data_IF_023269179247
#
_entry.id   IF_023269179247
#
_cell.length_a   1.000
_cell.length_b   1.000
_cell.length_c   1.000
_cell.angle_alpha   90.00
_cell.angle_beta   90.00
_cell.angle_gamma   90.00
#
_symmetry.space_group_name_H-M   'P 1'
#
loop_
_entity.id
_entity.type
_entity.pdbx_description
1 polymer ?
#
# COMPACT_ATOMS: atom_id res chain seq x y z
N UNK A 1 -9.34 -3.87 14.77
CA UNK A 1 -8.34 -3.70 13.35
C UNK A 1 -8.56 -1.84 13.05
N UNK A 2 -9.41 -1.55 12.68
CA UNK A 2 -9.65 -0.11 12.36
C UNK A 2 -9.20 0.70 13.54
N UNK A 3 -9.84 0.36 14.41
CA UNK A 3 -10.07 0.92 15.58
C UNK A 3 -8.31 1.02 16.14
N UNK A 4 -7.38 0.49 16.03
CA UNK A 4 -6.15 0.53 15.82
C UNK A 4 -5.18 1.70 14.80
N UNK A 5 -5.82 2.36 13.85
CA UNK A 5 -5.36 3.01 12.94
C UNK A 5 -4.75 4.47 13.73
N UNK A 6 -5.81 4.64 15.09
CA UNK A 6 -5.43 6.53 15.65
C UNK A 6 -4.07 5.90 16.58
N UNK A 7 -3.56 4.91 16.81
CA UNK A 7 -2.49 4.18 17.95
C UNK A 7 -1.37 4.20 17.21
N UNK A 8 -1.41 3.81 15.47
CA UNK A 8 -0.82 3.38 14.80
C UNK A 8 -0.10 4.95 14.01
N UNK A 9 -1.28 5.72 13.89
CA UNK A 9 -0.62 7.14 13.23
C UNK A 9 -0.23 7.70 14.45
N UNK A 10 -0.17 7.68 15.58
CA UNK A 10 0.62 8.45 16.84
C UNK A 10 1.92 8.30 16.67
N UNK A 11 2.49 7.00 15.97
CA UNK A 11 3.89 6.54 15.82
C UNK A 11 4.61 7.44 14.65
N UNK A 12 5.00 8.59 15.27
CA UNK A 12 5.53 9.38 14.30
C UNK A 12 6.91 9.40 14.25
N UNK A 13 7.63 8.04 13.43
CA UNK A 13 8.94 8.42 13.36
C UNK A 13 9.27 8.05 11.81
N UNK A 14 9.91 8.58 11.94
CA UNK A 14 10.75 8.56 9.88
C UNK A 14 11.28 7.09 9.87
N UNK A 15 11.30 6.49 8.71
CA UNK A 15 11.79 4.99 8.58
C UNK A 15 13.41 5.05 9.12
N UNK A 16 14.10 3.52 8.61
CA UNK A 16 15.29 3.32 9.73
C UNK A 16 16.31 3.67 8.64
N UNK A 17 15.53 3.98 7.36
CA UNK A 17 16.74 4.55 6.32
C UNK A 17 17.47 6.03 6.30
N UNK A 18 16.70 6.57 7.48
CA UNK A 18 17.65 8.00 7.91
C UNK A 18 18.35 7.94 8.52
N UNK A 19 18.41 7.02 9.64
CA UNK A 19 18.86 6.92 11.17
C UNK A 19 19.87 5.71 11.41
N UNK A 20 20.45 4.85 10.36
CA UNK A 20 21.52 4.26 10.72
C UNK A 20 20.94 3.01 11.57
N UNK A 21 19.95 3.01 11.89
CA UNK A 21 19.88 2.00 13.42
C UNK A 21 19.24 0.58 12.75
N UNK A 22 20.10 -0.45 14.12
CA UNK A 22 20.50 -1.18 13.93
C UNK A 22 18.90 -2.77 14.53
N UNK A 23 18.54 -1.62 14.99
CA UNK A 23 17.06 -1.49 15.02
C UNK A 23 15.12 -1.47 14.42
N UNK A 24 14.48 -2.30 14.77
CA UNK A 24 13.65 -2.05 14.17
C UNK A 24 12.76 -0.49 14.50
N UNK A 25 11.74 0.19 13.71
CA UNK A 25 11.57 1.26 14.19
C UNK A 25 10.32 0.80 15.00
N UNK A 26 9.86 1.83 16.12
CA UNK A 26 8.80 1.77 16.85
C UNK A 26 7.33 1.66 15.50
N UNK A 27 7.42 1.82 14.67
CA UNK A 27 6.28 1.44 13.74
C UNK A 27 6.41 -0.02 13.75
N UNK A 28 7.50 -0.27 12.95
CA UNK A 28 7.84 -1.61 12.85
C UNK A 28 7.60 -2.83 13.94
N UNK A 29 7.93 -1.98 15.40
CA UNK A 29 7.99 -2.81 16.54
C UNK A 29 6.01 -2.89 16.51
N UNK A 30 5.80 -1.65 16.49
CA UNK A 30 3.82 -1.88 17.13
C UNK A 30 2.84 -2.68 16.16
N UNK A 31 3.88 -2.58 14.46
CA UNK A 31 2.81 -4.17 13.85
C UNK A 31 2.36 -5.44 13.94
N UNK A 32 4.34 -5.60 14.27
CA UNK A 32 4.54 -7.48 15.09
C UNK A 32 3.83 -7.18 16.20
N UNK A 33 4.04 -6.21 17.49
CA UNK A 33 3.00 -6.85 18.18
C UNK A 33 1.18 -6.39 18.11
N UNK A 34 1.36 -5.85 16.64
CA UNK A 34 -0.61 -5.80 16.72
C UNK A 34 -0.80 -7.12 15.77
N UNK A 35 0.19 -7.45 15.34
CA UNK A 35 0.29 -8.95 14.12
C UNK A 35 -0.09 -10.00 15.29
N UNK A 36 0.41 -10.26 16.15
CA UNK A 36 0.59 -11.28 17.41
C UNK A 36 -0.25 -11.05 18.08
N UNK A 37 -1.01 -9.84 18.39
CA UNK A 37 -2.54 -9.87 19.39
C UNK A 37 -3.64 -10.36 18.05
N UNK A 38 -3.48 -9.83 17.18
CA UNK A 38 -4.25 -10.36 16.12
C UNK A 38 -4.77 -12.09 15.75
N UNK A 39 -3.43 -12.87 16.04
CA UNK A 39 -3.02 -14.26 16.12
C UNK A 39 -2.51 -14.49 14.52
N UNK A 40 -2.29 -13.20 13.89
CA UNK A 40 -1.81 -13.16 12.51
C UNK A 40 -0.25 -13.15 12.41
N UNK A 41 0.08 -14.91 11.99
CA UNK A 41 1.47 -15.30 11.40
C UNK A 41 2.77 -14.05 10.52
N UNK A 42 3.40 -14.00 11.05
CA UNK A 42 4.32 -13.16 10.55
C UNK A 42 6.01 -12.94 10.62
N UNK A 43 6.50 -12.68 9.74
CA UNK A 43 8.18 -12.99 9.81
C UNK A 43 8.79 -11.64 9.04
N UNK A 44 9.92 -10.86 9.89
CA UNK A 44 10.65 -9.90 9.48
C UNK A 44 11.86 -10.30 8.58
N UNK A 45 11.07 -9.39 7.43
CA UNK A 45 12.51 -10.16 6.11
C UNK A 45 13.33 -8.46 6.34
N UNK A 46 14.44 -8.68 6.98
CA UNK A 46 15.48 -7.49 7.41
C UNK A 46 16.70 -7.13 6.05
N UNK A 47 16.85 -6.30 5.39
CA UNK A 47 17.84 -6.28 4.32
C UNK A 47 18.80 -4.93 4.64
N UNK A 48 19.52 -4.53 3.73
CA UNK A 48 20.01 -3.72 3.98
C UNK A 48 20.50 -2.86 2.85
N UNK A 49 20.18 -1.21 2.81
CA UNK A 49 20.43 -0.41 2.06
C UNK A 49 21.22 0.58 2.45
N UNK A 50 22.35 0.53 2.14
CA UNK A 50 23.53 1.66 2.15
C UNK A 50 24.06 1.35 3.38
N UNK A 51 23.67 2.26 4.58
CA UNK A 51 24.55 1.99 5.90
C UNK A 51 23.18 1.46 6.65
N UNK A 52 21.94 1.72 5.93
CA UNK A 52 20.57 1.43 6.74
C UNK A 52 20.15 0.31 6.71
N UNK A 53 19.19 -0.15 8.17
CA UNK A 53 18.85 -1.69 8.01
C UNK A 53 17.72 -1.31 7.39
N UNK A 54 16.54 -1.84 6.87
CA UNK A 54 15.24 -2.10 6.37
C UNK A 54 14.38 -3.61 6.72
N UNK A 55 12.98 -3.12 7.26
CA UNK A 55 12.47 -3.93 7.21
C UNK A 55 11.04 -4.06 6.72
N UNK A 56 10.91 -5.29 5.82
CA UNK A 56 9.68 -6.04 5.33
C UNK A 56 8.92 -6.50 6.23
N UNK A 57 7.20 -6.32 6.66
CA UNK A 57 6.93 -7.34 6.97
C UNK A 57 6.21 -8.44 6.39
N UNK A 58 6.49 -9.47 6.44
CA UNK A 58 6.47 -10.71 5.37
C UNK A 58 5.09 -11.49 6.09
N UNK A 59 3.63 -11.45 5.82
CA UNK A 59 2.46 -12.10 5.99
C UNK A 59 1.96 -13.07 5.24
N UNK A 60 2.89 -14.24 5.27
CA UNK A 60 2.87 -15.41 3.78
C UNK A 60 1.38 -15.77 4.22
N UNK A 61 1.29 -16.33 2.76
CA UNK A 61 0.03 -17.39 2.42
C UNK A 61 0.54 -18.04 1.27
N UNK A 62 -0.54 -18.71 1.09
CA UNK A 62 -0.71 -20.15 -0.38
C UNK A 62 -0.84 -19.71 -1.23
N UNK A 63 -1.68 -18.45 -1.60
CA UNK A 63 -2.22 -17.70 -2.85
C UNK A 63 -1.13 -17.29 -3.91
N UNK A 64 -1.49 -17.31 -4.66
CA UNK A 64 -0.30 -16.72 -6.45
C UNK A 64 -0.70 -15.87 -6.56
N UNK A 65 -1.18 -14.63 -5.66
CA UNK A 65 -1.75 -13.31 -5.39
C UNK A 65 -0.64 -12.79 -4.29
N UNK A 66 -0.38 -11.63 -4.46
CA UNK A 66 0.07 -10.74 -2.90
C UNK A 66 -0.62 -9.42 -2.95
N UNK A 67 -0.63 -8.66 -1.76
CA UNK A 67 -1.13 -7.31 -1.87
C UNK A 67 -0.07 -6.93 -0.85
N UNK A 68 0.63 -5.37 -1.32
CA UNK A 68 1.57 -4.86 -0.90
C UNK A 68 0.85 -3.30 -0.03
N UNK A 69 1.43 -2.55 0.61
CA UNK A 69 1.77 -1.18 1.11
C UNK A 69 2.58 -1.34 1.89
N UNK A 70 2.99 0.43 2.14
CA UNK A 70 4.22 0.68 2.42
C UNK A 70 4.00 1.03 3.88
N UNK A 71 5.04 1.12 5.30
CA UNK A 71 4.39 0.99 6.55
C UNK A 71 5.34 2.54 7.08
N UNK A 72 6.53 2.54 6.01
CA UNK A 72 7.48 3.93 6.43
C UNK A 72 6.44 5.52 6.39
N UNK A 73 7.23 6.52 6.32
CA UNK A 73 6.88 7.86 6.75
C UNK A 73 8.10 8.71 6.27
N UNK A 74 8.00 9.76 5.52
CA UNK A 74 9.02 10.91 5.48
C UNK A 74 8.54 11.98 6.42
N UNK A 75 7.55 12.34 6.69
CA UNK A 75 7.26 13.33 7.51
C UNK A 75 6.94 13.51 8.78
N UNK A 76 7.61 13.45 10.49
CA UNK A 76 7.12 12.83 11.29
C UNK A 76 6.30 13.92 11.72
N UNK A 77 6.00 15.14 11.07
CA UNK A 77 5.05 16.52 12.04
C UNK A 77 3.57 16.14 11.16
N UNK A 78 3.45 14.57 10.79
CA UNK A 78 2.07 14.76 10.87
C UNK A 78 1.41 13.28 10.83
N UNK A 79 0.33 12.63 10.75
CA UNK A 79 -0.05 11.60 11.09
C UNK A 79 0.37 10.42 10.17
N UNK A 80 0.59 10.88 9.19
CA UNK A 80 0.63 10.19 7.66
C UNK A 80 -0.58 8.86 7.69
N UNK A 81 -1.75 9.13 7.77
CA UNK A 81 -3.14 9.33 7.86
C UNK A 81 -3.21 8.08 7.16
N UNK A 82 -3.18 8.94 5.56
CA UNK A 82 -3.57 8.33 4.28
C UNK A 82 -2.40 7.82 3.41
N UNK A 83 -1.23 8.30 3.66
CA UNK A 83 0.00 7.87 3.20
C UNK A 83 0.78 7.67 4.32
N UNK A 84 0.94 6.04 4.60
CA UNK A 84 0.14 5.35 4.01
C UNK A 84 -0.51 3.92 4.96
N UNK A 85 -0.49 5.00 6.60
CA UNK A 85 -1.21 4.39 7.04
C UNK A 85 -2.54 3.53 6.99
N UNK A 86 -3.42 3.73 6.54
CA UNK A 86 -4.79 3.49 6.25
C UNK A 86 -4.63 2.13 5.47
N UNK A 87 -3.52 2.41 4.34
CA UNK A 87 -3.62 1.01 3.34
C UNK A 87 -2.78 -0.33 4.23
N UNK A 88 -1.51 0.13 5.40
CA UNK A 88 -1.33 -0.92 5.97
C UNK A 88 -2.50 -1.22 6.77
N UNK A 89 -3.43 -0.78 7.13
CA UNK A 89 -4.40 -1.24 8.13
C UNK A 89 -5.38 -2.18 7.07
N UNK A 90 -5.81 -1.76 6.08
CA UNK A 90 -6.32 -2.19 5.47
C UNK A 90 -5.88 -3.55 4.68
N UNK A 91 -4.44 -3.77 4.30
CA UNK A 91 -3.96 -4.80 4.28
C UNK A 91 -3.50 -5.87 5.12
N UNK A 92 -3.82 -5.61 6.53
CA UNK A 92 -3.48 -6.62 7.33
C UNK A 92 -5.09 -7.24 7.29
N UNK A 93 -6.29 -5.82 7.45
CA UNK A 93 -7.64 -6.44 7.51
C UNK A 93 -8.01 -7.64 6.06
N UNK A 94 -7.35 -7.55 5.19
CA UNK A 94 -7.22 -8.25 4.05
C UNK A 94 -6.67 -9.56 4.72
N UNK A 95 -5.82 -9.91 4.87
CA UNK A 95 -4.48 -11.01 5.40
C UNK A 95 -5.93 -11.55 6.32
N UNK A 96 -6.24 -10.91 7.20
CA UNK A 96 -7.75 -11.39 8.60
C UNK A 96 -8.89 -11.84 7.77
N UNK A 97 -9.40 -11.99 6.50
CA UNK A 97 -10.24 -11.89 5.79
C UNK A 97 -9.87 -13.46 4.72
N UNK A 98 -9.03 -12.86 4.56
CA UNK A 98 -8.23 -14.03 3.48
C UNK A 98 -6.86 -14.43 4.13
N UNK A 99 -6.89 -15.57 5.03
CA UNK A 99 -5.60 -16.18 5.46
C UNK A 99 -4.67 -16.86 4.42
N UNK A 100 -4.99 -17.13 3.18
CA UNK A 100 -4.00 -17.74 1.77
C UNK A 100 -4.10 -16.55 1.32
N UNK A 101 -4.18 -15.53 1.86
CA UNK A 101 -3.37 -14.33 0.85
C UNK A 101 -2.12 -13.71 1.30
N UNK A 102 -1.01 -13.69 0.13
CA UNK A 102 0.04 -13.11 0.52
C UNK A 102 0.24 -11.64 1.06
N UNK A 103 0.79 -11.00 2.14
CA UNK A 103 0.78 -9.76 2.09
C UNK A 103 2.21 -9.47 3.05
N UNK A 104 2.63 -8.37 2.16
CA UNK A 104 3.52 -7.74 2.43
C UNK A 104 3.91 -5.95 2.87
N UNK A 105 3.73 -6.04 4.17
CA UNK A 105 3.98 -4.30 4.52
C UNK A 105 5.39 -4.28 4.06
N UNK A 106 5.73 -2.99 3.36
CA UNK A 106 6.94 -3.18 2.63
C UNK A 106 7.67 -1.56 3.58
N UNK A 107 9.10 -1.58 3.63
CA UNK A 107 10.00 -0.83 4.24
C UNK A 107 10.40 0.19 2.90
N UNK A 108 10.56 2.04 2.95
CA UNK A 108 11.17 2.68 2.58
C UNK A 108 10.99 2.69 0.96
N UNK A 109 9.56 2.32 0.83
CA UNK A 109 8.87 3.69 -0.32
C UNK A 109 9.31 5.00 -0.70
N UNK A 110 9.37 5.54 0.16
CA UNK A 110 9.73 7.02 0.32
C UNK A 110 10.74 7.50 0.07
N UNK A 111 12.05 6.47 -0.02
CA UNK A 111 13.07 6.50 -0.35
C UNK A 111 13.16 5.98 -1.79
N UNK A 112 12.53 5.29 -2.80
CA UNK A 112 13.07 4.95 -3.73
C UNK A 112 11.98 3.43 -3.97
N UNK A 113 11.53 3.05 -3.07
CA UNK A 113 10.93 2.05 -3.17
C UNK A 113 12.08 0.30 -2.80
N UNK A 114 12.45 0.44 -1.75
CA UNK A 114 13.63 -0.19 -1.16
C UNK A 114 12.84 -1.64 -0.85
N UNK A 115 11.70 -1.45 -0.39
CA UNK A 115 11.24 -2.47 0.40
C UNK A 115 10.33 -3.50 -0.42
N UNK A 116 9.98 -3.06 -1.61
CA UNK A 116 9.10 -3.64 -2.89
C UNK A 116 10.06 -3.96 -3.87
N UNK A 117 11.71 -3.49 -3.98
CA UNK A 117 12.41 -4.24 -4.71
C UNK A 117 12.99 -5.14 -3.99
N UNK A 118 12.99 -5.39 -2.82
CA UNK A 118 13.58 -6.66 -1.96
C UNK A 118 12.62 -7.31 -2.30
N UNK A 119 10.96 -7.41 -2.15
CA UNK A 119 10.41 -7.98 -2.37
C UNK A 119 10.20 -8.51 -3.72
N UNK A 120 10.85 -8.06 -4.20
CA UNK A 120 10.77 -8.83 -5.80
C UNK A 120 11.85 -9.66 -6.40
N UNK A 121 12.75 -9.66 -5.51
CA UNK A 121 14.09 -10.77 -5.56
C UNK A 121 13.48 -11.65 -4.91
N UNK A 122 12.71 -11.67 -3.52
CA UNK A 122 12.34 -12.90 -3.01
C UNK A 122 11.12 -13.60 -3.78
N UNK A 123 10.44 -12.80 -4.65
CA UNK A 123 9.52 -13.03 -5.61
C UNK A 123 9.93 -13.86 -6.62
N UNK A 124 11.30 -13.90 -7.11
CA UNK A 124 11.45 -13.87 -8.37
C UNK A 124 12.76 -14.94 -8.18
N UNK A 125 13.34 -15.10 -6.53
CA UNK A 125 13.75 -16.47 -5.83
C UNK A 125 12.67 -17.78 -5.29
N UNK A 126 11.80 -17.25 -5.83
CA UNK A 126 10.53 -18.28 -5.13
C UNK A 126 9.89 -18.38 -3.95
N UNK A 127 10.33 -17.63 -2.72
CA UNK A 127 10.16 -17.55 -1.49
C UNK A 127 8.33 -17.75 -1.97
N UNK A 128 8.08 -16.92 -1.99
CA UNK A 128 6.33 -17.35 -2.41
C UNK A 128 5.73 -17.90 -2.89
N UNK A 129 6.56 -19.01 -3.94
CA UNK A 129 5.96 -20.14 -5.15
C UNK A 129 5.96 -18.92 -6.16
N UNK A 130 4.70 -19.44 -7.26
CA UNK A 130 4.45 -18.42 -8.56
C UNK A 130 3.86 -17.35 -8.36
N UNK A 131 4.25 -16.25 -7.89
CA UNK A 131 3.06 -15.18 -7.79
C UNK A 131 2.93 -14.38 -9.45
N UNK A 132 1.48 -14.74 -9.13
CA UNK A 132 1.08 -14.29 -11.08
C UNK A 132 1.32 -12.55 -10.98
N UNK A 133 0.72 -11.75 -9.57
CA UNK A 133 0.27 -10.42 -9.93
C UNK A 133 0.90 -10.25 -8.44
N UNK A 134 0.50 -8.44 -8.26
CA UNK A 134 0.96 -7.72 -6.92
C UNK A 134 0.31 -6.51 -7.17
N UNK A 135 -1.15 -6.50 -6.23
CA UNK A 135 -1.77 -5.20 -5.92
C UNK A 135 -0.96 -4.13 -4.61
N UNK A 136 -0.63 -3.42 -5.32
CA UNK A 136 -0.18 -2.24 -4.13
C UNK A 136 -1.08 -1.18 -4.04
N UNK A 137 -1.46 -1.06 -2.46
CA UNK A 137 -2.52 -0.35 -1.97
C UNK A 137 -1.81 1.00 -1.51
N UNK A 138 -2.54 2.20 -2.03
CA UNK A 138 -1.37 3.58 -1.97
C UNK A 138 -3.07 4.64 -1.36
N UNK A 139 -2.78 5.29 -0.27
CA UNK A 139 -3.81 6.24 0.20
C UNK A 139 -5.38 5.71 0.03
N UNK A 140 -5.28 4.79 0.60
CA UNK A 140 -6.44 3.75 1.23
C UNK A 140 -7.88 4.19 2.27
N UNK A 141 -7.54 5.47 2.38
CA UNK A 141 -8.16 6.33 3.89
C UNK A 141 -9.23 6.68 3.38
N UNK A 142 -9.61 6.81 2.45
CA UNK A 142 -10.98 7.43 2.02
C UNK A 142 -11.70 7.28 0.47
N UNK A 143 -12.65 7.52 0.12
CA UNK A 143 -13.41 7.31 -1.26
C UNK A 143 -13.92 6.31 -1.46
N UNK A 144 -14.04 4.95 -0.16
CA UNK A 144 -14.86 4.28 -0.16
C UNK A 144 -14.87 3.16 -1.63
N UNK A 145 -15.57 2.59 -2.36
CA UNK A 145 -15.77 1.99 -3.88
C UNK A 145 -15.47 2.81 -5.13
N UNK A 146 -14.91 4.03 -4.53
CA UNK A 146 -15.11 5.17 -6.05
C UNK A 146 -13.56 4.71 -6.19
N UNK A 147 -12.93 4.32 -7.49
CA UNK A 147 -10.98 3.83 -7.01
C UNK A 147 -10.87 4.17 -8.68
N UNK A 148 -9.26 4.40 -8.71
CA UNK A 148 -9.04 4.63 -10.01
C UNK A 148 -7.39 3.33 -10.00
N UNK A 149 -7.03 3.31 -11.11
CA UNK A 149 -6.02 2.35 -11.00
C UNK A 149 -4.67 2.51 -11.87
N UNK A 150 -3.28 2.41 -11.65
CA UNK A 150 -2.48 2.88 -12.05
C UNK A 150 -2.03 2.23 -14.05
N UNK A 151 -1.87 3.19 -14.61
CA UNK A 151 -2.01 3.44 -16.15
C UNK A 151 -0.52 1.91 -16.35
N UNK A 152 -0.70 0.48 -16.09
CA UNK A 152 0.22 -0.12 -16.03
C UNK A 152 -0.09 -1.70 -16.80
N UNK A 153 0.06 -1.61 -18.95
CA UNK A 153 -0.86 -2.86 -19.17
C UNK A 153 -0.57 -3.74 -18.92
N UNK A 154 -1.25 -4.63 -18.49
CA UNK A 154 -0.85 -6.40 -18.11
C UNK A 154 -2.15 -7.22 -17.85
N UNK A 155 -1.67 -8.24 -16.97
CA UNK A 155 -2.74 -9.60 -16.46
C UNK A 155 -3.88 -9.19 -15.58
N UNK A 156 -3.24 -8.44 -14.67
CA UNK A 156 -3.96 -7.31 -13.48
C UNK A 156 -5.09 -6.51 -13.87
N UNK A 157 -4.38 -5.34 -14.48
CA UNK A 157 -4.92 -4.28 -14.89
C UNK A 157 -6.11 -5.34 -15.93
N UNK A 158 -6.34 -6.08 -16.60
CA UNK A 158 -7.18 -6.43 -17.51
C UNK A 158 -8.36 -7.24 -16.68
N UNK A 159 -7.81 -8.22 -15.30
CA UNK A 159 -8.34 -9.08 -14.59
C UNK A 159 -9.41 -7.59 -13.49
N UNK A 160 -8.53 -6.53 -13.26
CA UNK A 160 -9.77 -5.18 -12.58
C UNK A 160 -10.67 -4.91 -13.78
N UNK A 161 -10.40 -4.67 -14.90
CA UNK A 161 -11.04 -3.99 -16.00
C UNK A 161 -12.19 -4.90 -16.03
N UNK A 162 -12.14 -6.09 -15.94
CA UNK A 162 -12.82 -7.42 -16.39
C UNK A 162 -14.26 -7.22 -14.79
N UNK A 163 -14.06 -6.94 -14.26
CA UNK A 163 -14.76 -6.52 -12.96
C UNK A 163 -15.34 -5.54 -12.48
N UNK A 164 -14.30 -4.19 -12.94
CA UNK A 164 -15.04 -2.81 -12.22
C UNK A 164 -14.69 -1.83 -13.99
N UNK A 165 -15.79 -0.90 -14.26
CA UNK A 165 -15.27 0.16 -14.99
C UNK A 165 -14.87 1.09 -14.02
N UNK A 166 -13.45 1.06 -13.86
CA UNK A 166 -12.74 1.86 -13.58
C UNK A 166 -11.71 3.01 -14.43
N UNK A 167 -11.44 4.44 -13.80
CA UNK A 167 -10.61 5.25 -14.56
C UNK A 167 -8.82 4.69 -14.57
N UNK A 168 -8.10 4.61 -15.47
CA UNK A 168 -6.96 4.34 -15.38
C UNK A 168 -5.79 5.38 -15.66
N UNK A 169 -5.16 6.06 -14.68
CA UNK A 169 -4.00 7.23 -14.07
C UNK A 169 -3.05 6.70 -14.58
N UNK A 170 -2.33 7.35 -15.21
CA UNK A 170 -0.43 7.84 -15.13
C UNK A 170 -0.57 8.16 -13.72
N UNK A 171 0.00 7.48 -12.52
CA UNK A 171 0.41 7.59 -11.02
C UNK A 171 1.79 8.24 -10.82
N UNK A 172 1.80 9.20 -10.06
CA UNK A 172 3.67 9.52 -9.56
C UNK A 172 4.07 8.12 -9.19
N UNK A 173 5.31 8.05 -8.90
CA UNK A 173 6.04 7.27 -8.38
C UNK A 173 5.68 6.66 -7.23
N UNK A 174 5.57 5.15 -7.46
CA UNK A 174 4.69 4.21 -6.01
C UNK A 174 5.94 2.88 -6.46
N UNK A 175 5.15 1.77 -5.10
CA UNK A 175 5.89 0.80 -5.27
C UNK A 175 5.72 -0.25 -6.73
N UNK A 176 4.63 -0.16 -7.02
CA UNK A 176 3.75 -1.13 -8.72
C UNK A 176 4.91 -0.51 -9.63
N UNK A 177 5.65 0.42 -9.50
CA UNK A 177 6.51 1.06 -10.69
C UNK A 177 7.65 -0.46 -10.49
N UNK A 178 8.06 -0.17 -9.29
CA UNK A 178 9.25 -1.13 -9.06
C UNK A 178 9.20 -2.29 -9.07
N UNK A 179 8.10 -3.37 -8.66
CA UNK A 179 7.92 -4.29 -9.22
C UNK A 179 7.80 -5.03 -10.71
N UNK A 180 7.38 -3.76 -11.27
CA UNK A 180 6.95 -4.03 -12.93
C UNK A 180 8.46 -3.81 -13.76
N UNK A 181 9.45 -2.95 -12.83
CA UNK A 181 10.93 -3.11 -13.49
C UNK A 181 11.85 -4.42 -13.47
N UNK A 182 10.76 -5.28 -12.26
CA UNK A 182 11.80 -6.15 -12.14
C UNK A 182 10.87 -7.59 -13.07
N UNK A 183 10.02 -7.02 -13.77
CA UNK A 183 9.41 -8.72 -14.60
C UNK A 183 7.94 -9.12 -13.82
N UNK A 184 7.71 -8.62 -12.34
CA UNK A 184 6.44 -8.87 -11.94
C UNK A 184 5.21 -7.89 -12.14
N UNK A 185 4.45 -8.00 -12.25
CA UNK A 185 2.64 -7.52 -12.76
C UNK A 185 2.24 -7.02 -11.95
N UNK A 186 2.21 -6.00 -11.89
CA UNK A 186 2.02 -5.23 -10.73
C UNK A 186 1.13 -4.19 -10.87
N UNK A 187 0.04 -3.47 -10.28
CA UNK A 187 -0.90 -2.28 -10.35
C UNK A 187 -1.27 -1.64 -9.12
N UNK A 188 -0.92 -0.50 -8.75
CA UNK A 188 -1.28 0.66 -7.34
C UNK A 188 -2.63 0.61 -7.76
N UNK A 189 -3.60 0.55 -6.66
CA UNK A 189 -4.79 1.15 -6.44
C UNK A 189 -5.21 2.13 -5.54
N UNK A 190 -5.93 3.22 -5.97
CA UNK A 190 -6.45 4.30 -5.23
C UNK A 190 -7.85 4.60 -4.45
N UNK A 191 -8.35 4.48 -3.84
CA UNK A 191 -9.95 5.21 -3.97
C UNK A 191 -9.73 6.81 -4.31
N UNK A 192 -10.76 7.06 -4.67
CA UNK A 192 -11.00 8.44 -4.76
C UNK A 192 -12.16 8.78 -3.92
N UNK A 193 -11.69 10.01 -3.43
CA UNK A 193 -12.62 10.27 -2.24
C UNK A 193 -13.68 10.80 -3.04
N UNK A 194 -15.29 10.84 -2.69
CA UNK A 194 -16.54 11.73 -3.64
C UNK A 194 -16.44 12.61 -3.14
N UNK A 195 -16.29 13.61 -4.35
CA UNK A 195 -16.68 14.88 -4.20
C UNK A 195 -17.78 15.59 -4.85
N UNK A 196 -18.15 16.27 -3.62
CA UNK A 196 -19.82 17.14 -4.65
C UNK A 196 -19.28 18.36 -5.52
N UNK A 197 -17.68 18.42 -5.08
CA UNK A 197 -17.07 19.80 -5.89
C UNK A 197 -15.64 18.79 -6.99
N UNK A 198 -16.13 18.40 -8.12
CA UNK A 198 -15.39 17.96 -9.04
C UNK A 198 -13.69 18.45 -9.13
N UNK A 199 -13.45 18.39 -8.03
CA UNK A 199 -12.02 18.95 -7.89
C UNK A 199 -10.89 17.99 -8.06
N UNK A 200 -11.48 16.64 -8.15
CA UNK A 200 -10.59 15.25 -8.17
C UNK A 200 -10.60 15.31 -9.98
N UNK A 201 -9.61 15.84 -10.33
CA UNK A 201 -9.48 16.23 -12.24
C UNK A 201 -8.65 14.91 -12.23
N UNK A 202 -9.52 13.88 -13.11
CA UNK A 202 -8.50 13.56 -13.86
C UNK A 202 -8.47 14.31 -14.92
N UNK A 203 -7.07 14.54 -15.17
CA UNK A 203 -6.92 15.16 -15.94
C UNK A 203 -6.72 14.34 -17.57
N UNK A 204 -7.69 15.11 -18.42
CA UNK A 204 -6.88 14.47 -19.75
C UNK A 204 -6.43 15.20 -20.51
N UNK A 205 -4.57 14.78 -20.84
CA UNK A 205 -3.76 15.28 -21.74
C UNK A 205 -3.40 14.50 -22.69
N UNK A 206 -3.45 14.95 -23.95
CA UNK A 206 -3.04 14.49 -25.26
C UNK A 206 -3.47 12.68 -25.53
N UNK A 207 -4.77 12.35 -24.98
CA UNK A 207 -5.48 11.34 -24.59
C UNK A 207 -4.77 10.26 -23.44
N UNK A 208 -4.04 10.91 -23.25
CA UNK A 208 -3.63 10.48 -21.62
C UNK A 208 -4.45 11.32 -20.23
N UNK A 209 -4.26 9.79 -19.34
CA UNK A 209 -5.09 10.29 -18.16
C UNK A 209 -4.15 10.39 -17.02
N UNK A 210 -4.30 11.33 -16.38
CA UNK A 210 -3.58 11.75 -15.62
C UNK A 210 -3.58 11.97 -14.14
N UNK A 211 -3.71 11.97 -12.94
CA UNK A 211 -3.84 12.34 -11.83
C UNK A 211 -3.50 13.77 -11.40
N UNK A 212 -4.53 14.53 -11.08
CA UNK A 212 -4.37 15.65 -10.81
C UNK A 212 -3.59 16.14 -9.28
N UNK A 213 -2.54 16.67 -8.99
CA UNK A 213 -1.70 16.32 -8.11
C UNK A 213 -2.72 17.48 -6.93
N UNK A 214 -3.77 18.13 -6.97
CA UNK A 214 -4.68 18.21 -6.08
C UNK A 214 -4.98 17.26 -4.99
N UNK A 215 -5.17 15.23 -5.36
CA UNK A 215 -5.09 14.46 -4.59
C UNK A 215 -4.46 14.32 -3.73
N UNK A 216 -2.81 14.62 -4.45
CA UNK A 216 -1.65 14.09 -3.65
C UNK A 216 -1.15 15.76 -2.73
N UNK A 217 -2.52 16.53 -2.78
CA UNK A 217 -1.61 17.97 -1.51
C UNK A 217 -2.04 17.22 -0.37
N UNK A 218 -2.42 16.31 0.52
CA UNK A 218 -2.04 16.03 1.70
C UNK A 218 -0.89 15.35 1.94
N UNK A 219 -0.38 14.56 1.25
CA UNK A 219 0.79 13.48 1.28
C UNK A 219 2.25 14.65 1.46
N UNK A 220 2.85 13.47 2.57
CA UNK A 220 3.67 14.91 3.08
C UNK A 220 3.65 16.02 3.31
N UNK A 221 2.66 16.34 3.69
CA UNK A 221 2.09 17.30 4.20
C UNK A 221 1.56 17.57 5.68
N UNK A 222 1.59 18.49 6.15
CA UNK A 222 0.74 18.42 7.71
C UNK A 222 -1.05 18.39 7.53
N UNK A 223 -1.30 18.20 6.58
CA UNK A 223 -2.97 17.96 6.18
C UNK A 223 -3.13 16.77 6.27
N UNK A 224 -2.12 15.72 6.07
CA UNK A 224 -2.21 13.89 6.20
C UNK A 224 -2.42 13.63 7.64
N UNK A 225 -4.24 13.78 8.34
CA UNK A 225 -3.98 13.72 9.26
C UNK A 225 -5.29 12.44 9.60
N UNK A 226 -5.89 12.22 10.76
CA UNK A 226 -6.33 11.27 11.04
C UNK A 226 -8.34 11.35 10.45
N UNK A 227 -8.72 13.05 10.44
CA UNK A 227 -9.92 13.98 10.07
C UNK A 227 -9.66 14.02 8.57
N UNK A 228 -8.96 13.34 7.84
CA UNK A 228 -8.63 13.13 6.40
C UNK A 228 -8.92 11.75 5.70
N UNK A 229 -9.61 10.66 6.71
CA UNK A 229 -9.69 9.49 6.48
C UNK A 229 -10.92 9.25 7.04
N UNK A 230 -11.54 7.96 6.51
CA UNK A 230 -13.08 7.34 7.09
C UNK A 230 -12.85 6.01 7.13
N UNK A 231 -12.70 5.61 8.31
CA UNK A 231 -12.95 4.04 8.53
C UNK A 231 -14.28 3.31 7.75
N UNK A 232 -15.29 4.10 7.37
CA UNK A 232 -16.41 3.47 6.50
C UNK A 232 -15.73 2.92 5.34
N UNK A 233 -14.91 3.95 5.11
CA UNK A 233 -14.38 3.92 3.24
C UNK A 233 -13.35 2.65 3.36
N UNK A 234 -13.04 2.93 4.54
CA UNK A 234 -11.44 2.00 4.38
C UNK A 234 -12.26 0.49 3.98
N UNK A 235 -13.09 0.49 5.22
CA UNK A 235 -13.88 -0.91 4.90
C UNK A 235 -14.93 -1.35 3.47
N UNK A 236 -15.24 -0.28 3.07
CA UNK A 236 -16.21 -0.28 1.99
C UNK A 236 -15.44 -0.77 1.28
N UNK A 237 -14.18 0.41 0.74
CA UNK A 237 -13.34 -0.44 -0.83
C UNK A 237 -12.67 -1.77 -0.51
N UNK A 238 -12.24 -2.43 0.95
CA UNK A 238 -11.79 -3.36 1.03
C UNK A 238 -13.05 -4.72 0.82
N UNK A 239 -14.04 -4.30 1.58
CA UNK A 239 -15.10 -5.83 0.99
C UNK A 239 -15.71 -5.34 -0.50
N UNK A 240 -15.48 -4.23 -1.13
CA UNK A 240 -16.49 -3.80 -1.94
C UNK A 240 -15.45 -3.75 -3.69
N UNK A 241 -14.00 -3.43 -3.31
CA UNK A 241 -13.86 -3.58 -4.72
C UNK A 241 -12.27 -4.64 -4.18
N UNK A 242 -11.61 -4.92 -3.16
CA UNK A 242 -10.09 -5.31 -3.27
C UNK A 242 -10.42 -7.09 -2.85
N UNK A 243 -11.35 -7.08 -1.97
CA UNK A 243 -11.87 -8.81 -1.94
C UNK A 243 -12.23 -9.18 -3.52
N UNK A 244 -13.26 -8.60 -4.50
CA UNK A 244 -13.73 -8.87 -5.53
C UNK A 244 -12.78 -9.20 -6.33
N UNK A 245 -11.89 -8.30 -6.10
CA UNK A 245 -10.48 -8.38 -6.92
C UNK A 245 -9.56 -9.77 -6.86
N UNK A 246 -8.98 -9.70 -5.48
CA UNK A 246 -8.73 -10.85 -4.88
C UNK A 246 -9.29 -12.40 -5.52
N UNK A 247 -11.20 -12.41 -5.39
CA UNK A 247 -11.41 -13.64 -4.91
C UNK A 247 -11.68 -14.40 -6.50
N UNK A 248 -11.46 -13.20 -7.43
CA UNK A 248 -11.80 -14.27 -9.35
C UNK A 248 -10.09 -14.35 -9.79
#
# INVERSE_FOLDING_TARGET
MYDKISEFCSIKNIGNVYKNSDSPTPRVQYLTELLDSEGIDWKLDTFQSGRSKCYNIVLRGTSNRMVVAHHDIVNPSTDNANDNSASVINAIMIKKLMPEMNVVLLDGEEVGGLGSKRCSELINDGFFGDIEWVLNLELTGCGGKYFFIGDYPGNLTNHIKSIFDCPIVKTPFNDSIVFRRNGIDSVVINPLPPTKDSEVSIVKWNNETYLDFKLLFNCHTEKDTLDTISVKDMKEFVEEVVIPILKK
#
